data_IF_107331196069
#
_entry.id   IF_107331196069
#
_cell.length_a   1.000
_cell.length_b   1.000
_cell.length_c   1.000
_cell.angle_alpha   90.00
_cell.angle_beta   90.00
_cell.angle_gamma   90.00
#
_symmetry.space_group_name_H-M   'P 1'
#
loop_
_entity.id
_entity.type
_entity.pdbx_description
1 polymer ?
#
# COMPACT_ATOMS: atom_id res chain seq x y z
N UNK A 1 -0.95 -4.02 -13.86
CA UNK A 1 -1.65 -3.17 -13.09
C UNK A 1 -2.82 -4.36 -12.97
N UNK A 2 -3.34 -4.80 -11.52
CA UNK A 2 -4.14 -5.52 -11.15
C UNK A 2 -5.27 -5.54 -10.75
N UNK A 3 -5.84 -6.45 -10.96
CA UNK A 3 -7.93 -5.97 -11.61
C UNK A 3 -8.34 -7.39 -9.87
N UNK A 4 -9.12 -6.13 -9.65
CA UNK A 4 -10.18 -6.64 -8.75
C UNK A 4 -11.76 -6.50 -8.92
N UNK A 5 -12.47 -7.74 -8.86
CA UNK A 5 -13.74 -7.90 -8.86
C UNK A 5 -14.09 -7.07 -7.70
N UNK A 6 -15.20 -6.18 -7.99
CA UNK A 6 -16.39 -6.10 -6.75
C UNK A 6 -17.29 -7.22 -6.12
N UNK A 7 -17.17 -7.38 -4.92
CA UNK A 7 -18.48 -7.85 -4.58
C UNK A 7 -19.37 -7.10 -3.85
N UNK A 8 -19.53 -6.04 -3.43
CA UNK A 8 -20.49 -5.04 -2.76
C UNK A 8 -20.68 -3.72 -3.80
N UNK A 9 -21.92 -3.20 -3.74
CA UNK A 9 -21.64 -1.43 -4.41
C UNK A 9 -21.62 -0.80 -3.16
N UNK A 10 -20.53 -0.14 -3.34
CA UNK A 10 -20.42 1.20 -2.51
C UNK A 10 -20.60 2.91 -3.05
N UNK A 11 -21.74 3.37 -2.60
CA UNK A 11 -21.83 4.94 -3.09
C UNK A 11 -20.50 5.40 -2.45
N UNK A 12 -19.42 5.79 -3.75
CA UNK A 12 -18.48 6.65 -3.15
C UNK A 12 -18.65 7.99 -2.78
N UNK A 13 -17.74 8.13 -1.26
CA UNK A 13 -18.30 9.34 -0.53
C UNK A 13 -17.00 10.10 -0.51
N UNK A 14 -16.50 10.95 -1.08
CA UNK A 14 -15.47 12.06 -0.72
C UNK A 14 -14.03 11.41 -1.39
N UNK A 15 -13.15 10.41 -0.50
CA UNK A 15 -12.03 9.74 -0.69
C UNK A 15 -12.02 7.99 -1.37
N UNK A 16 -13.55 7.55 -0.94
CA UNK A 16 -13.96 6.48 -1.89
C UNK A 16 -14.37 6.83 -3.17
N UNK A 17 -14.36 5.34 -3.56
CA UNK A 17 -14.52 5.04 -4.84
C UNK A 17 -15.92 4.46 -5.16
N UNK A 18 -16.58 5.47 -5.73
CA UNK A 18 -18.02 4.78 -6.24
C UNK A 18 -18.00 3.68 -6.88
N UNK A 19 -18.73 2.31 -6.52
CA UNK A 19 -18.26 0.90 -6.86
C UNK A 19 -19.56 0.15 -6.99
N UNK A 20 -20.00 -0.47 -8.33
CA UNK A 20 -21.36 -1.40 -7.92
C UNK A 20 -20.12 -3.30 -7.93
N UNK A 21 -21.14 -3.95 -7.45
CA UNK A 21 -21.34 -5.37 -7.74
C UNK A 21 -20.86 -5.85 -8.77
N UNK A 22 -20.05 -6.61 -9.12
CA UNK A 22 -19.91 -6.54 -10.53
C UNK A 22 -18.86 -5.79 -11.37
N UNK A 23 -18.39 -5.17 -10.65
CA UNK A 23 -18.01 -4.24 -11.38
C UNK A 23 -16.35 -4.66 -11.47
N UNK A 24 -15.34 -4.34 -12.57
CA UNK A 24 -14.20 -4.93 -12.24
C UNK A 24 -13.22 -3.39 -12.18
N UNK A 25 -12.39 -3.20 -11.18
CA UNK A 25 -11.57 -2.07 -10.78
C UNK A 25 -9.85 -2.38 -10.95
N UNK A 26 -8.99 -1.12 -11.60
CA UNK A 26 -7.66 -1.29 -11.33
C UNK A 26 -7.32 -1.18 -9.98
N UNK A 27 -6.48 -2.06 -9.62
CA UNK A 27 -5.48 -1.79 -8.17
C UNK A 27 -4.11 -1.56 -8.59
N UNK A 28 -3.91 0.13 -7.85
CA UNK A 28 -3.05 1.02 -8.08
C UNK A 28 -1.98 1.34 -6.86
N UNK A 29 -2.35 0.69 -5.64
CA UNK A 29 -1.78 1.16 -4.43
C UNK A 29 -2.12 0.12 -3.57
N UNK A 30 -1.25 0.24 -2.66
CA UNK A 30 -1.40 -1.12 -1.56
C UNK A 30 -0.56 -0.63 -0.31
N UNK A 31 0.25 -0.04 -0.47
CA UNK A 31 0.97 0.59 0.34
C UNK A 31 0.68 2.06 0.86
N UNK A 32 0.95 2.81 2.05
CA UNK A 32 0.41 3.91 2.70
C UNK A 32 -0.69 4.31 2.34
N UNK A 33 -1.55 2.94 2.79
CA UNK A 33 -3.31 3.18 2.36
C UNK A 33 -4.06 3.12 3.69
N UNK A 34 -4.57 3.43 4.16
CA UNK A 34 -5.93 3.48 4.96
C UNK A 34 -5.85 1.72 5.50
N UNK A 35 -5.45 1.31 7.24
CA UNK A 35 -6.09 -0.37 7.04
C UNK A 35 -6.98 -0.60 6.33
N UNK A 36 -6.86 -2.00 6.13
CA UNK A 36 -8.20 -2.36 5.31
C UNK A 36 -8.82 -1.49 3.78
N UNK A 37 -8.09 -0.91 3.28
CA UNK A 37 -8.56 -0.04 2.21
C UNK A 37 -7.06 -0.09 0.85
N UNK A 38 -6.99 -0.56 -0.15
CA UNK A 38 -6.58 0.12 -1.36
C UNK A 38 -6.96 0.92 -2.36
N UNK A 39 -5.93 1.63 -3.26
CA UNK A 39 -6.48 2.65 -3.97
C UNK A 39 -6.43 1.89 -5.53
N UNK A 40 -7.69 1.99 -5.76
CA UNK A 40 -8.45 1.89 -7.01
C UNK A 40 -8.34 2.88 -7.87
N UNK A 41 -8.78 2.40 -9.31
CA UNK A 41 -9.09 3.24 -10.09
C UNK A 41 -10.40 2.57 -11.22
N UNK A 42 -11.39 3.26 -10.98
CA UNK A 42 -12.25 2.61 -11.99
C UNK A 42 -12.20 3.02 -14.22
N UNK A 43 -12.97 2.21 -14.45
CA UNK A 43 -13.20 2.11 -16.06
C UNK A 43 -12.92 3.73 -16.66
N UNK A 44 -13.70 4.78 -15.16
CA UNK A 44 -13.91 5.83 -16.31
C UNK A 44 -12.77 7.17 -15.11
N UNK A 45 -11.63 6.39 -15.56
CA UNK A 45 -10.10 6.79 -14.19
C UNK A 45 -10.65 7.76 -13.29
N UNK A 46 -11.72 7.36 -12.45
CA UNK A 46 -11.90 7.78 -11.34
C UNK A 46 -10.60 7.15 -10.00
N UNK A 47 -10.60 7.86 -9.07
CA UNK A 47 -9.53 6.96 -8.45
C UNK A 47 -10.00 7.35 -6.79
N UNK A 48 -10.15 6.41 -6.14
CA UNK A 48 -10.23 6.29 -4.69
C UNK A 48 -10.17 5.35 -3.89
N UNK A 49 -10.38 5.23 -2.36
CA UNK A 49 -10.06 4.36 -1.49
C UNK A 49 -10.93 3.13 -2.06
N UNK A 50 -11.05 1.27 -1.93
CA UNK A 50 -12.24 0.58 -2.08
C UNK A 50 -11.31 -0.28 -0.82
N UNK A 51 -12.36 -0.61 -0.26
CA UNK A 51 -12.36 -1.87 0.80
C UNK A 51 -11.69 -3.34 0.47
N UNK A 52 -10.73 -3.76 0.89
CA UNK A 52 -9.94 -5.21 0.63
C UNK A 52 -11.19 -6.16 0.42
N UNK A 53 -12.27 -5.65 1.58
CA UNK A 53 -13.19 -7.17 2.23
C UNK A 53 -14.38 -6.65 0.97
N UNK A 54 -14.76 -5.55 0.15
CA UNK A 54 -15.57 -5.82 -1.02
C UNK A 54 -15.15 -5.67 -2.21
N UNK A 55 -13.66 -6.47 -2.10
CA UNK A 55 -13.46 -6.62 -3.08
C UNK A 55 -12.97 -8.15 -3.82
N UNK A 56 -12.82 -9.11 -4.82
CA UNK A 56 -12.42 -10.20 -4.44
C UNK A 56 -11.55 -10.03 -5.29
N UNK A 57 -10.03 -10.74 -5.35
CA UNK A 57 -9.17 -10.48 -5.96
C UNK A 57 -8.61 -12.25 -6.73
N UNK A 58 -8.58 -12.32 -7.79
CA UNK A 58 -8.34 -13.64 -8.18
C UNK A 58 -7.48 -14.32 -7.49
N UNK A 59 -7.28 -14.94 -6.70
CA UNK A 59 -6.07 -16.11 -5.70
C UNK A 59 -4.91 -15.90 -6.11
N UNK A 60 -4.85 -16.16 -7.63
CA UNK A 60 -3.89 -16.62 -8.43
C UNK A 60 -2.44 -15.13 -8.51
N UNK A 61 -3.75 -13.90 -8.55
CA UNK A 61 -3.09 -12.63 -8.66
C UNK A 61 -2.45 -11.90 -7.11
N UNK A 62 -3.43 -12.65 -6.28
CA UNK A 62 -3.07 -12.58 -4.84
C UNK A 62 -1.79 -12.56 -4.10
N UNK A 63 -1.26 -13.86 -4.91
CA UNK A 63 0.10 -14.74 -4.67
C UNK A 63 1.40 -13.66 -5.12
N UNK A 64 1.25 -13.32 -6.17
CA UNK A 64 2.12 -12.54 -6.98
C UNK A 64 2.50 -11.12 -6.41
N UNK A 65 1.16 -10.75 -5.67
CA UNK A 65 1.45 -9.29 -5.12
C UNK A 65 1.71 -9.69 -3.47
N UNK A 66 1.88 -10.65 -2.89
CA UNK A 66 2.34 -11.43 -1.47
C UNK A 66 3.92 -11.14 -1.80
N UNK A 67 4.87 -11.57 -3.20
CA UNK A 67 5.90 -11.57 -3.23
C UNK A 67 6.36 -10.43 -3.62
N UNK A 68 5.65 -9.50 -3.87
CA UNK A 68 6.39 -7.65 -4.58
C UNK A 68 5.35 -6.74 -3.21
N UNK A 69 4.97 -7.35 -2.60
CA UNK A 69 4.89 -6.40 -1.24
C UNK A 69 5.67 -6.70 0.03
N UNK A 70 6.21 -7.96 0.28
CA UNK A 70 7.83 -7.79 0.33
C UNK A 70 8.79 -7.02 0.27
N UNK A 71 9.02 -6.67 -1.13
CA UNK A 71 10.49 -6.64 -1.66
C UNK A 71 10.40 -4.70 -1.45
N UNK A 72 9.54 -4.16 -0.76
CA UNK A 72 9.37 -2.91 -0.02
C UNK A 72 9.72 -2.84 1.14
N UNK A 73 10.33 -3.91 2.19
CA UNK A 73 10.48 -3.50 3.49
C UNK A 73 12.35 -4.39 3.29
N UNK A 74 13.27 -4.13 2.93
CA UNK A 74 14.52 -4.56 2.83
C UNK A 74 15.30 -3.01 2.13
N UNK A 75 15.64 -1.90 2.92
CA UNK A 75 16.73 -1.66 3.00
C UNK A 75 17.21 -2.39 4.17
N UNK A 76 17.32 -3.38 4.57
CA UNK A 76 18.69 -3.95 5.02
C UNK A 76 19.79 -4.39 4.69
N UNK A 77 20.85 -3.57 4.58
CA UNK A 77 22.01 -4.05 3.62
C UNK A 77 22.46 -5.55 4.82
N UNK A 78 22.55 -6.59 4.91
CA UNK A 78 23.70 -7.19 5.07
C UNK A 78 25.09 -7.18 4.85
N UNK A 79 25.51 -6.13 5.37
CA UNK A 79 27.17 -5.58 5.32
C UNK A 79 27.66 -5.13 6.50
N UNK A 80 28.24 -6.02 6.34
CA UNK A 80 30.02 -5.79 8.07
C UNK A 80 29.76 -5.60 8.68
N UNK A 81 29.92 -5.64 10.53
CA UNK A 81 30.61 -4.95 11.53
C UNK A 81 31.64 -3.70 11.09
N UNK A 82 31.53 -2.46 11.26
CA UNK A 82 32.52 -2.10 12.48
C UNK A 82 32.03 -0.71 12.81
N UNK A 83 32.02 0.18 13.81
CA UNK A 83 32.46 1.55 14.81
C UNK A 83 32.04 2.60 13.33
N UNK A 84 31.47 3.22 14.42
CA UNK A 84 31.54 4.50 15.17
C UNK A 84 30.74 5.96 13.87
N UNK A 85 29.65 6.18 15.23
CA UNK A 85 29.19 7.27 15.56
C UNK A 85 28.31 7.99 16.43
N UNK A 86 28.98 8.59 17.83
CA UNK A 86 28.74 8.78 18.21
C UNK A 86 28.28 10.67 18.19
N UNK A 87 27.38 10.68 18.12
CA UNK A 87 27.63 12.10 18.00
C UNK A 87 26.73 12.50 18.99
N UNK A 88 27.73 13.14 20.35
CA UNK A 88 27.28 13.78 21.48
C UNK A 88 27.96 14.92 21.27
N UNK A 89 26.99 16.24 21.39
CA UNK A 89 27.72 17.48 21.78
C UNK A 89 27.92 17.61 23.47
N UNK A 90 29.19 17.39 23.64
CA UNK A 90 29.86 17.55 25.47
C UNK A 90 30.36 19.29 25.31
N UNK A 91 29.11 20.27 25.93
CA UNK A 91 29.94 21.53 26.33
C UNK A 91 30.85 21.24 27.44
N UNK A 92 32.02 22.18 27.37
CA UNK A 92 32.95 22.25 28.43
C UNK A 92 33.08 24.02 28.66
N UNK A 93 33.58 25.02 29.31
CA UNK A 93 34.49 26.29 29.39
C UNK A 93 35.78 26.07 29.71
N UNK A 94 36.54 26.63 28.95
CA UNK A 94 37.80 27.30 29.29
C UNK A 94 38.29 27.77 30.52
N UNK A 95 39.28 28.26 31.72
CA UNK A 95 39.14 29.14 32.59
C UNK A 95 40.69 29.83 32.25
#
# INVERSE_FOLDING_TARGET
MYQAKVTETSKGRRHNLPIKSGDVVSIIRTTDCPKGKWLARDNKNNYGYVSVKRVNLDVKEMLEMGKKAARTSTIIEPGDTSKGNWNSNDFHPES
#
